data_IF_376987414351
#
_entry.id   IF_376987414351
#
_cell.length_a   1.000
_cell.length_b   1.000
_cell.length_c   1.000
_cell.angle_alpha   90.00
_cell.angle_beta   90.00
_cell.angle_gamma   90.00
#
_symmetry.space_group_name_H-M   'P 1'
#
loop_
_entity.id
_entity.type
_entity.pdbx_description
1 polymer ?
#
# COMPACT_ATOMS: atom_id res chain seq x y z
N UNK A 1 -2.24 -12.37 23.82
CA UNK A 1 -3.74 -11.71 24.29
C UNK A 1 -4.37 -11.44 22.68
N UNK A 2 -5.80 -11.79 23.11
CA UNK A 2 -6.82 -11.06 22.04
C UNK A 2 -6.44 -9.87 21.97
N UNK A 3 -6.36 -8.72 20.75
CA UNK A 3 -6.04 -7.69 20.66
C UNK A 3 -7.91 -7.54 21.20
N UNK A 4 -8.33 -5.56 21.56
CA UNK A 4 -9.69 -5.36 21.77
C UNK A 4 -10.35 -5.47 20.81
N UNK A 5 -11.73 -5.29 20.41
CA UNK A 5 -12.25 -4.30 19.17
C UNK A 5 -12.18 -3.21 18.99
N UNK A 6 -11.31 -2.49 19.43
CA UNK A 6 -11.43 -0.95 19.72
C UNK A 6 -9.44 -1.26 18.79
N UNK A 7 -8.96 -2.17 19.22
CA UNK A 7 -7.41 -1.45 18.34
C UNK A 7 -7.53 -2.55 16.97
N UNK A 8 -8.47 -3.49 16.95
CA UNK A 8 -9.03 -4.18 15.20
C UNK A 8 -9.03 -3.21 14.38
N UNK A 9 -10.20 -2.10 15.11
CA UNK A 9 -11.28 -1.20 14.10
C UNK A 9 -10.15 -0.10 14.34
N UNK A 10 -9.38 0.27 14.95
CA UNK A 10 -8.17 0.96 14.73
C UNK A 10 -7.49 1.07 13.63
N UNK A 11 -6.42 -0.38 13.80
CA UNK A 11 -5.67 -0.74 12.92
C UNK A 11 -6.18 -0.69 11.20
N UNK A 12 -8.10 -1.10 10.68
CA UNK A 12 -8.19 -1.27 9.67
C UNK A 12 -8.50 0.18 9.25
N UNK A 13 -9.24 0.76 10.42
CA UNK A 13 -9.02 2.38 9.59
C UNK A 13 -7.38 3.12 9.50
N UNK A 14 -6.29 2.70 10.16
CA UNK A 14 -5.29 3.44 10.12
C UNK A 14 -4.89 2.63 8.33
N UNK A 15 -5.02 1.57 8.02
CA UNK A 15 -4.86 0.47 6.68
C UNK A 15 -5.53 1.63 5.40
N UNK A 16 -6.47 2.14 5.92
CA UNK A 16 -7.60 2.85 4.61
C UNK A 16 -6.65 4.19 4.58
N UNK A 17 -6.41 4.93 5.69
CA UNK A 17 -5.84 6.14 5.27
C UNK A 17 -4.44 6.29 4.49
N UNK A 18 -4.05 5.50 5.14
CA UNK A 18 -2.44 4.59 4.91
C UNK A 18 -2.20 4.49 2.80
N UNK A 19 -3.72 3.64 2.85
CA UNK A 19 -3.87 3.51 1.51
C UNK A 19 -3.97 4.65 0.62
N UNK A 20 -5.09 5.93 0.94
CA UNK A 20 -5.57 6.77 0.67
C UNK A 20 -4.33 7.91 0.61
N UNK A 21 -3.26 7.98 1.58
CA UNK A 21 -2.18 8.86 1.26
C UNK A 21 -1.61 8.38 0.20
N UNK A 22 -1.24 7.14 0.37
CA UNK A 22 0.06 6.76 -0.79
C UNK A 22 -0.25 6.77 -2.56
N UNK A 23 -2.22 6.35 -2.10
CA UNK A 23 -2.61 6.47 -4.03
C UNK A 23 -3.23 7.87 -4.33
N UNK A 24 -3.18 8.55 -3.49
CA UNK A 24 -4.08 10.27 -3.47
C UNK A 24 -2.87 11.02 -3.61
N UNK A 25 -1.44 10.86 -3.06
CA UNK A 25 -0.38 11.66 -3.04
C UNK A 25 -0.21 12.40 -4.47
N UNK A 26 -0.26 13.85 -3.84
CA UNK A 26 -0.69 14.69 -5.10
C UNK A 26 0.16 14.92 -6.23
N UNK A 27 1.02 13.87 -6.04
CA UNK A 27 2.85 14.12 -6.93
C UNK A 27 2.74 12.59 -7.95
N UNK A 28 2.10 11.74 -7.64
CA UNK A 28 1.96 10.42 -7.83
C UNK A 28 3.42 9.54 -8.10
N UNK A 29 4.37 10.16 -6.65
CA UNK A 29 6.11 9.49 -6.78
C UNK A 29 5.68 8.49 -5.91
N UNK A 30 4.83 7.89 -5.37
CA UNK A 30 4.78 6.89 -4.45
C UNK A 30 5.10 5.78 -5.80
N UNK A 31 3.94 6.26 -6.58
CA UNK A 31 3.69 4.50 -7.10
C UNK A 31 4.24 4.68 -8.37
N UNK A 32 5.17 6.05 -8.68
CA UNK A 32 5.91 5.92 -9.86
C UNK A 32 7.39 5.10 -9.04
N UNK A 33 7.69 5.59 -7.87
CA UNK A 33 8.94 5.05 -7.36
C UNK A 33 8.43 3.35 -7.45
N UNK A 34 6.95 2.87 -6.87
CA UNK A 34 6.51 1.15 -6.61
C UNK A 34 6.90 0.70 -8.24
N UNK A 35 6.52 1.37 -8.88
CA UNK A 35 6.42 0.89 -10.20
C UNK A 35 8.19 0.47 -10.91
N UNK A 36 9.05 1.18 -10.65
CA UNK A 36 10.41 1.28 -10.77
C UNK A 36 11.09 -0.76 -10.17
N UNK A 37 10.53 -0.98 -8.82
CA UNK A 37 10.64 -1.90 -7.94
C UNK A 37 10.47 -2.89 -9.24
N UNK A 38 10.66 -4.30 -9.19
CA UNK A 38 10.59 -5.51 -10.01
C UNK A 38 9.10 -6.05 -10.15
N UNK A 39 8.18 -6.84 -10.44
CA UNK A 39 6.96 -6.66 -10.42
C UNK A 39 6.88 -8.32 -9.28
N UNK A 40 5.79 -7.97 -8.18
CA UNK A 40 5.70 -9.16 -7.15
C UNK A 40 6.72 -8.74 -5.97
N UNK A 41 7.89 -8.06 -6.20
CA UNK A 41 8.71 -7.90 -4.72
C UNK A 41 7.80 -7.27 -4.20
N UNK A 42 7.67 -7.88 -2.68
CA UNK A 42 7.68 -7.10 -1.45
C UNK A 42 8.66 -5.81 -1.02
N UNK A 43 8.35 -4.22 -0.69
CA UNK A 43 8.32 -3.65 -0.16
C UNK A 43 7.83 -3.30 1.07
N UNK A 44 8.68 -2.73 2.21
CA UNK A 44 8.06 -2.27 3.35
C UNK A 44 7.10 -0.82 2.78
N UNK A 45 6.46 -0.44 2.78
CA UNK A 45 5.33 1.14 2.93
C UNK A 45 6.12 2.20 3.45
N UNK A 46 6.85 2.26 4.24
CA UNK A 46 7.18 3.33 5.04
C UNK A 46 8.67 3.72 4.13
N UNK A 47 8.94 3.30 3.15
CA UNK A 47 10.28 3.37 1.88
C UNK A 47 9.81 4.82 1.32
N UNK A 48 8.57 4.76 1.34
CA UNK A 48 7.74 5.98 0.06
C UNK A 48 7.84 7.12 1.35
N UNK A 49 7.10 7.01 2.15
CA UNK A 49 7.02 8.25 3.02
C UNK A 49 8.26 8.96 3.51
N UNK A 50 7.38 10.11 4.16
CA UNK A 50 8.92 11.01 5.03
C UNK A 50 9.27 9.94 6.12
N UNK A 51 9.95 10.14 6.67
CA UNK A 51 10.19 9.35 8.12
C UNK A 51 9.48 9.75 9.20
N UNK A 52 9.15 11.36 9.57
CA UNK A 52 9.32 11.45 10.59
C UNK A 52 7.23 11.65 10.42
N UNK A 53 6.71 11.91 9.61
CA UNK A 53 5.43 12.09 8.73
C UNK A 53 4.96 10.68 9.37
N UNK A 54 5.48 9.44 8.55
CA UNK A 54 5.30 7.77 8.59
C UNK A 54 5.64 7.76 10.67
N UNK A 55 6.38 8.03 10.64
CA UNK A 55 6.83 7.40 12.67
C UNK A 55 5.67 7.91 13.52
N UNK A 56 5.00 9.60 12.76
CA UNK A 56 3.63 10.41 13.84
C UNK A 56 2.21 9.65 13.51
N UNK A 57 2.35 9.29 12.25
CA UNK A 57 1.29 8.75 11.66
C UNK A 57 0.83 7.63 11.56
N UNK A 58 1.49 6.56 11.51
CA UNK A 58 1.85 5.31 11.09
C UNK A 58 2.48 3.98 11.66
N UNK A 59 2.66 4.82 12.63
CA UNK A 59 3.88 3.80 13.51
C UNK A 59 3.61 2.14 13.82
N UNK A 60 2.42 2.23 14.14
CA UNK A 60 2.00 0.76 14.26
C UNK A 60 1.68 0.44 12.74
N UNK A 61 1.43 0.52 11.91
CA UNK A 61 1.47 -0.22 10.52
C UNK A 61 2.62 -1.08 10.04
N UNK A 62 2.39 -2.41 9.69
CA UNK A 62 3.77 -2.96 9.43
C UNK A 62 3.13 -3.73 8.13
N UNK A 63 3.02 -2.27 7.09
CA UNK A 63 2.36 -2.78 5.82
C UNK A 63 3.68 -3.20 4.61
N UNK A 64 3.37 -3.83 3.66
CA UNK A 64 4.14 -4.71 2.58
C UNK A 64 3.61 -3.83 1.44
N UNK A 65 3.79 -3.18 0.50
CA UNK A 65 3.12 -3.28 -0.54
C UNK A 65 4.22 -3.96 -1.98
N UNK A 66 3.59 -4.18 -2.79
CA UNK A 66 4.00 -4.73 -4.47
C UNK A 66 2.89 -4.00 -5.45
N UNK A 67 3.37 -4.65 -6.37
CA UNK A 67 2.42 -4.31 -7.97
C UNK A 67 2.53 -5.99 -8.62
N UNK A 68 1.82 -5.89 -9.26
CA UNK A 68 1.52 -7.27 -10.14
C UNK A 68 1.36 -6.71 -11.70
N UNK A 69 1.45 -7.52 -12.58
CA UNK A 69 0.47 -7.15 -13.97
C UNK A 69 -0.82 -7.93 -13.98
N UNK A 70 -1.60 -7.26 -14.37
CA UNK A 70 -3.36 -7.81 -14.52
C UNK A 70 -2.81 -9.08 -14.91
N UNK A 71 -4.05 -9.72 -14.83
CA UNK A 71 -4.49 -11.07 -14.77
C UNK A 71 -3.78 -11.56 -16.64
N UNK A 72 -4.40 -11.25 -17.58
CA UNK A 72 -4.37 -11.08 -18.72
C UNK A 72 -2.09 -11.10 -19.06
N UNK A 73 -1.56 -10.50 -18.74
CA UNK A 73 -0.44 -10.34 -18.35
C UNK A 73 0.07 -9.25 -18.80
N UNK A 74 -0.86 -8.43 -18.86
CA UNK A 74 -0.91 -6.44 -19.65
C UNK A 74 -0.13 -5.70 -18.83
N UNK A 75 0.77 -5.31 -18.65
CA UNK A 75 1.76 -4.33 -17.95
C UNK A 75 1.77 -3.50 -18.57
N UNK A 76 1.16 -3.19 -19.54
CA UNK A 76 0.89 -1.37 -19.93
C UNK A 76 -0.37 -0.76 -19.48
N UNK A 77 -1.60 -1.66 -19.52
CA UNK A 77 -2.63 -1.03 -19.49
C UNK A 77 -3.67 -0.83 -18.02
N UNK A 78 -3.04 -2.09 -17.13
CA UNK A 78 -3.23 -1.95 -15.78
C UNK A 78 -2.08 -2.53 -14.96
N UNK A 79 -2.66 -1.99 -13.48
CA UNK A 79 -1.62 -2.64 -13.02
C UNK A 79 -2.29 -2.97 -11.30
N UNK A 80 -2.11 -4.32 -10.63
CA UNK A 80 -2.21 -4.42 -9.74
C UNK A 80 -1.70 -4.09 -8.24
N UNK A 81 -2.17 -3.16 -7.52
CA UNK A 81 -1.10 -2.97 -6.28
C UNK A 81 -1.73 -3.80 -5.05
N UNK A 82 -0.91 -4.60 -4.02
CA UNK A 82 -1.34 -5.19 -3.24
C UNK A 82 -0.85 -4.85 -2.17
N UNK A 83 -1.43 -4.61 -0.90
CA UNK A 83 -0.59 -4.06 0.19
C UNK A 83 -1.20 -5.56 1.04
N UNK A 84 -0.26 -5.56 1.93
CA UNK A 84 -0.37 -7.00 3.01
C UNK A 84 0.10 -6.44 4.40
N UNK A 85 -0.91 -5.82 5.22
CA UNK A 85 -0.71 -5.81 6.53
C UNK A 85 0.08 -7.15 7.12
N UNK A 86 1.06 -7.05 7.64
CA UNK A 86 1.73 -8.16 8.71
C UNK A 86 1.48 -8.22 9.67
N UNK A 87 0.39 -7.33 10.28
CA UNK A 87 0.20 -7.29 12.37
C UNK A 87 -1.10 -8.39 12.14
N UNK A 88 -2.09 -8.37 11.20
CA UNK A 88 -4.00 -8.37 10.74
C UNK A 88 -3.49 -9.75 9.98
N UNK A 89 -2.52 -9.66 9.10
CA UNK A 89 -2.60 -10.73 8.36
C UNK A 89 -3.96 -10.30 6.77
N UNK A 90 -4.40 -9.17 6.63
CA UNK A 90 -4.97 -9.08 6.15
C UNK A 90 -4.57 -8.22 4.46
N UNK A 91 -5.31 -8.73 3.34
CA UNK A 91 -4.62 -7.87 2.17
C UNK A 91 -5.58 -6.85 1.70
N UNK A 92 -5.23 -5.68 1.14
CA UNK A 92 -6.31 -4.70 0.23
C UNK A 92 -5.77 -4.68 -1.48
N UNK A 93 -6.34 -4.91 -2.09
CA UNK A 93 -6.04 -4.97 -3.24
C UNK A 93 -6.46 -3.91 -4.63
N UNK A 94 -6.01 -3.10 -5.19
CA UNK A 94 -6.37 -2.21 -5.94
C UNK A 94 -6.02 -2.59 -7.07
N UNK A 95 -7.23 -2.19 -8.09
CA UNK A 95 -6.75 -2.32 -10.15
C UNK A 95 -6.59 -1.17 -10.26
N UNK A 96 -5.07 -0.41 -10.56
CA UNK A 96 -4.78 0.70 -11.55
C UNK A 96 -5.08 1.00 -13.14
N UNK A 97 -6.11 1.57 -13.95
CA UNK A 97 -5.84 2.02 -14.97
C UNK A 97 -4.52 2.34 -15.21
N UNK A 98 -3.48 2.54 -15.84
CA UNK A 98 -2.29 3.22 -15.83
C UNK A 98 -2.87 4.84 -17.06
N UNK A 99 -3.89 3.90 -18.14
CA UNK A 99 -3.94 5.66 -18.62
C UNK A 99 -4.53 6.75 -18.24
N UNK A 100 -4.82 6.56 -16.90
CA UNK A 100 -5.42 8.24 -16.30
C UNK A 100 -4.53 8.49 -15.15
N UNK A 101 -3.46 7.49 -14.76
CA UNK A 101 -2.52 7.99 -13.86
C UNK A 101 -1.14 9.63 -14.42
#
# INVERSE_FOLDING_TARGET
MKPSSDEELKSAVELDLLLDDFVLEKKNDYLKRLFEFPCGKWVEIKYFFDSDYYDSNYQNSHISVCWLPDTDGDYDNNRIIVFFDNNDLVSQVISFNMKTL
#
